data_IF_367763958426
#
_entry.id   IF_367763958426
#
_cell.length_a   1.000
_cell.length_b   1.000
_cell.length_c   1.000
_cell.angle_alpha   90.00
_cell.angle_beta   90.00
_cell.angle_gamma   90.00
#
_symmetry.space_group_name_H-M   'P 1'
#
loop_
_entity.id
_entity.type
_entity.pdbx_description
1 polymer ?
#
# COMPACT_ATOMS: atom_id res chain seq x y z
N UNK A 1 -19.45 19.76 13.89
CA UNK A 1 -18.54 18.71 14.36
C UNK A 1 -19.22 16.98 13.74
N UNK A 2 -20.37 16.71 13.59
CA UNK A 2 -20.38 15.85 12.87
C UNK A 2 -19.84 15.27 11.37
N UNK A 3 -19.92 16.33 11.01
CA UNK A 3 -18.88 16.58 9.50
C UNK A 3 -17.35 16.52 9.67
N UNK A 4 -17.08 16.64 10.53
CA UNK A 4 -15.85 16.08 10.85
C UNK A 4 -15.30 14.67 11.32
N UNK A 5 -15.86 13.94 11.98
CA UNK A 5 -15.89 12.41 12.63
C UNK A 5 -15.94 11.90 11.41
N UNK A 6 -15.19 11.82 9.94
CA UNK A 6 -15.28 10.73 9.01
C UNK A 6 -14.46 9.70 9.36
N UNK A 7 -13.89 9.64 10.09
CA UNK A 7 -12.67 8.54 10.35
C UNK A 7 -10.92 8.99 10.17
N UNK A 8 -11.18 9.92 9.23
CA UNK A 8 -9.69 9.93 8.62
C UNK A 8 -9.07 11.19 9.19
N UNK A 9 -9.49 12.56 10.05
CA UNK A 9 -9.16 13.18 10.60
C UNK A 9 -8.48 12.95 12.16
N UNK A 10 -7.23 13.34 12.52
CA UNK A 10 -6.76 13.04 13.88
C UNK A 10 -7.55 13.94 14.72
N UNK A 11 -7.26 13.70 15.76
CA UNK A 11 -8.23 14.73 17.39
C UNK A 11 -7.12 16.14 17.14
N UNK A 12 -6.13 16.51 16.86
CA UNK A 12 -5.55 17.43 16.44
C UNK A 12 -5.84 18.35 15.34
N UNK A 13 -6.16 17.60 14.47
CA UNK A 13 -6.67 18.43 12.86
C UNK A 13 -8.14 18.95 12.96
N UNK A 14 -8.94 18.07 14.01
CA UNK A 14 -10.26 18.46 14.46
C UNK A 14 -10.17 19.65 15.15
N UNK A 15 -9.39 19.52 16.20
CA UNK A 15 -8.97 20.69 17.12
C UNK A 15 -9.04 22.57 16.70
N UNK A 16 -8.03 21.85 15.62
CA UNK A 16 -7.30 23.11 14.74
C UNK A 16 -8.86 23.61 14.11
N UNK A 17 -9.18 22.94 13.23
CA UNK A 17 -10.60 23.16 12.38
C UNK A 17 -11.83 24.06 13.33
N UNK A 18 -12.27 23.38 14.46
CA UNK A 18 -12.88 23.67 15.54
C UNK A 18 -12.55 25.18 16.34
N UNK A 19 -11.29 25.10 15.90
CA UNK A 19 -10.36 26.42 17.20
C UNK A 19 -10.86 25.83 18.61
N UNK A 20 -10.79 24.65 18.98
CA UNK A 20 -10.84 24.38 20.46
C UNK A 20 -9.68 23.66 20.73
N UNK A 21 -9.77 23.16 21.98
CA UNK A 21 -7.64 22.55 23.02
C UNK A 21 -8.02 21.21 22.28
N UNK A 22 -6.84 20.81 22.24
CA UNK A 22 -7.35 18.87 21.79
C UNK A 22 -7.64 18.39 23.25
N UNK A 23 -7.44 19.08 23.78
CA UNK A 23 -8.44 18.20 25.79
C UNK A 23 -9.80 18.80 25.36
N UNK A 24 -10.45 19.89 25.15
CA UNK A 24 -11.72 19.86 24.55
C UNK A 24 -12.37 18.57 24.00
N UNK A 25 -11.48 18.68 22.81
CA UNK A 25 -12.42 17.93 21.39
C UNK A 25 -11.75 16.59 22.30
N UNK A 26 -11.18 15.94 22.93
CA UNK A 26 -10.75 14.57 23.43
C UNK A 26 -12.23 13.94 24.21
N UNK A 27 -12.69 15.26 25.32
CA UNK A 27 -13.63 15.21 26.03
C UNK A 27 -14.89 14.85 25.75
N UNK A 28 -14.76 15.71 24.49
CA UNK A 28 -15.90 15.14 23.25
C UNK A 28 -16.34 13.83 22.98
N UNK A 29 -14.86 13.75 22.50
CA UNK A 29 -15.10 12.23 21.93
C UNK A 29 -15.18 11.15 22.83
N UNK A 30 -14.86 11.28 24.23
CA UNK A 30 -15.16 10.84 24.79
C UNK A 30 -16.39 10.28 25.36
N UNK A 31 -17.19 11.11 25.62
CA UNK A 31 -18.81 11.39 26.04
C UNK A 31 -19.28 11.03 24.50
N UNK A 32 -18.89 11.29 23.35
CA UNK A 32 -19.68 10.81 22.53
C UNK A 32 -19.53 9.19 22.33
N UNK A 33 -18.60 8.51 22.26
CA UNK A 33 -17.85 6.88 22.53
C UNK A 33 -18.53 6.56 23.70
N UNK A 34 -18.88 7.10 24.82
CA UNK A 34 -19.69 5.97 25.81
C UNK A 34 -20.76 6.57 26.03
N UNK A 35 -21.60 7.12 24.81
CA UNK A 35 -23.06 7.54 24.51
C UNK A 35 -23.50 6.78 23.35
N UNK A 36 -22.41 6.02 22.87
CA UNK A 36 -23.03 4.86 21.94
C UNK A 36 -22.84 5.30 20.52
N UNK A 37 -23.09 6.68 20.38
CA UNK A 37 -22.78 7.82 19.32
C UNK A 37 -22.03 7.46 18.18
N UNK A 38 -20.61 7.62 18.70
CA UNK A 38 -19.52 6.69 17.49
C UNK A 38 -18.70 5.66 18.22
N UNK A 39 -18.40 4.34 17.54
CA UNK A 39 -18.09 3.53 17.14
C UNK A 39 -16.19 3.61 17.16
N UNK A 40 -15.49 3.37 17.84
CA UNK A 40 -14.08 3.31 17.75
C UNK A 40 -13.87 1.87 16.82
N UNK A 41 -13.80 2.30 15.45
CA UNK A 41 -13.49 1.62 14.36
C UNK A 41 -11.74 1.51 14.71
N UNK A 42 -11.11 0.22 14.93
CA UNK A 42 -9.78 0.51 14.56
C UNK A 42 -9.87 0.63 13.19
N UNK A 43 -8.99 2.04 13.11
CA UNK A 43 -8.52 2.70 11.91
C UNK A 43 -7.47 1.48 12.39
N UNK A 44 -6.73 0.36 11.85
CA UNK A 44 -5.83 -0.03 12.01
C UNK A 44 -5.13 1.43 10.59
N UNK A 45 -4.76 2.11 11.28
CA UNK A 45 -3.40 2.88 10.63
C UNK A 45 -2.59 1.79 9.94
N UNK A 46 -3.32 1.43 8.56
CA UNK A 46 -2.61 0.56 7.72
C UNK A 46 -1.51 1.59 8.14
N UNK A 47 -0.02 1.06 8.33
CA UNK A 47 0.78 1.95 8.16
C UNK A 47 1.21 1.77 6.96
N UNK A 48 0.87 2.66 6.01
CA UNK A 48 1.26 2.18 4.04
C UNK A 48 2.25 2.07 3.91
N UNK A 49 2.96 0.94 4.22
CA UNK A 49 4.43 0.21 4.02
C UNK A 49 4.55 0.16 2.80
N UNK A 50 4.77 1.59 1.85
CA UNK A 50 4.79 1.55 0.42
C UNK A 50 6.62 0.57 0.01
N UNK A 51 6.39 0.37 -1.00
CA UNK A 51 7.28 -0.36 -1.50
C UNK A 51 8.46 0.28 -1.82
N UNK A 52 9.62 -0.23 -1.17
CA UNK A 52 10.61 0.56 -1.15
C UNK A 52 11.52 0.80 -2.71
N UNK A 53 11.76 1.27 -3.39
CA UNK A 53 12.37 1.94 -4.51
C UNK A 53 13.38 0.12 -4.77
N UNK A 54 14.22 -0.23 -4.11
CA UNK A 54 15.32 -1.09 -4.10
C UNK A 54 14.28 -2.27 -4.52
N UNK A 55 13.63 -2.90 -4.34
CA UNK A 55 12.12 -3.67 -4.91
C UNK A 55 11.84 -3.44 -6.34
N UNK A 56 11.69 -2.64 -6.91
CA UNK A 56 10.93 -1.91 -8.36
C UNK A 56 12.85 -2.24 -8.70
N UNK A 57 13.83 -1.76 -8.58
CA UNK A 57 15.13 -2.11 -9.19
C UNK A 57 15.49 -3.45 -9.50
N UNK A 58 15.17 -3.99 -8.31
CA UNK A 58 14.85 -6.05 -8.64
C UNK A 58 14.12 -6.44 -9.31
N UNK A 59 13.12 -6.27 -9.37
CA UNK A 59 11.90 -6.80 -10.19
C UNK A 59 11.88 -6.30 -12.11
N UNK A 60 12.83 -5.23 -11.93
CA UNK A 60 12.68 -4.75 -13.05
C UNK A 60 14.19 -5.70 -13.52
N UNK A 61 15.51 -5.47 -12.91
CA UNK A 61 16.50 -6.29 -13.24
C UNK A 61 15.86 -7.76 -13.85
N UNK A 62 15.19 -8.45 -12.68
CA UNK A 62 14.69 -9.98 -12.66
C UNK A 62 14.16 -10.10 -14.30
N UNK A 63 13.09 -9.24 -14.28
CA UNK A 63 12.36 -9.05 -15.67
C UNK A 63 13.16 -8.95 -16.76
N UNK A 64 14.01 -7.98 -17.02
CA UNK A 64 14.91 -7.85 -18.08
C UNK A 64 15.80 -8.77 -18.66
N UNK A 65 15.78 -9.90 -17.77
CA UNK A 65 16.77 -11.29 -17.93
C UNK A 65 15.46 -11.87 -18.80
N UNK A 66 14.41 -11.58 -19.22
CA UNK A 66 13.37 -12.67 -19.36
C UNK A 66 12.83 -12.52 -20.60
N UNK A 67 12.50 -10.82 -20.71
CA UNK A 67 11.67 -10.40 -21.66
C UNK A 67 12.40 -9.35 -22.49
N UNK A 68 13.32 -8.75 -21.81
CA UNK A 68 14.72 -7.56 -22.30
C UNK A 68 14.01 -6.02 -22.14
N UNK A 69 14.80 -5.32 -22.27
CA UNK A 69 14.95 -3.79 -22.19
C UNK A 69 13.35 -3.31 -22.37
N UNK A 70 11.94 -4.15 -22.48
CA UNK A 70 10.00 -3.84 -22.46
C UNK A 70 10.37 -4.23 -21.59
N UNK A 71 10.54 -4.94 -20.08
CA UNK A 71 10.52 -4.88 -18.71
C UNK A 71 10.19 -3.76 -18.55
N UNK A 72 10.43 -2.72 -18.50
CA UNK A 72 10.28 -1.54 -18.10
C UNK A 72 9.12 -1.10 -18.04
N UNK A 73 8.58 -0.87 -19.14
CA UNK A 73 6.84 -0.99 -19.51
C UNK A 73 5.87 -1.91 -19.47
N UNK A 74 6.05 -2.48 -19.28
CA UNK A 74 5.72 -3.81 -18.95
C UNK A 74 4.98 -3.40 -17.39
N UNK A 75 6.45 -3.84 -16.50
CA UNK A 75 5.90 -2.98 -15.00
C UNK A 75 4.84 -1.62 -14.47
N UNK A 76 5.33 -0.63 -15.57
CA UNK A 76 4.56 0.25 -15.66
C UNK A 76 3.27 0.19 -15.90
N UNK A 77 2.55 -0.35 -17.05
CA UNK A 77 1.19 -1.14 -17.51
C UNK A 77 1.07 -1.53 -16.77
N UNK A 78 1.67 -2.84 -15.76
CA UNK A 78 1.22 -3.58 -14.71
C UNK A 78 0.51 -2.56 -13.68
N UNK A 79 1.11 -1.47 -13.00
CA UNK A 79 0.91 -0.90 -12.25
C UNK A 79 -0.10 0.46 -12.37
N UNK A 80 -0.18 0.49 -13.75
CA UNK A 80 -1.05 1.14 -14.17
C UNK A 80 -2.82 0.61 -14.02
N UNK A 81 -2.74 -0.60 -14.39
CA UNK A 81 -4.13 -1.59 -14.79
C UNK A 81 -4.13 -1.65 -13.31
N UNK A 82 -3.31 -1.75 -12.11
CA UNK A 82 -3.87 -1.50 -10.63
C UNK A 82 -4.55 -0.39 -10.34
N UNK A 83 -4.56 0.55 -11.09
CA UNK A 83 -5.22 1.99 -10.74
C UNK A 83 -4.04 2.66 -9.69
N UNK A 84 -2.67 2.56 -9.48
CA UNK A 84 -1.70 2.46 -8.69
C UNK A 84 -0.54 3.65 -9.09
N UNK A 85 -0.11 4.22 -7.83
CA UNK A 85 0.92 4.40 -8.43
C UNK A 85 2.60 4.16 -7.44
N UNK A 86 3.73 4.14 -8.81
CA UNK A 86 4.75 3.22 -8.21
C UNK A 86 5.38 3.88 -6.86
N UNK A 87 5.11 5.20 -6.61
CA UNK A 87 5.95 5.89 -6.14
C UNK A 87 5.11 5.45 -4.01
N UNK A 88 3.89 5.29 -4.66
CA UNK A 88 2.79 4.84 -3.22
C UNK A 88 2.44 3.67 -3.46
N UNK A 89 3.46 2.60 -4.04
CA UNK A 89 2.41 0.99 -4.38
C UNK A 89 2.80 0.46 -2.82
N UNK A 90 1.39 0.18 -2.79
CA UNK A 90 1.42 -0.58 -1.52
C UNK A 90 2.19 -2.03 -1.20
N UNK A 91 2.29 -1.99 -0.13
CA UNK A 91 3.41 -3.49 0.30
C UNK A 91 2.35 -4.80 0.34
N UNK A 92 1.21 -4.40 0.25
CA UNK A 92 0.79 -6.10 0.77
C UNK A 92 0.24 -6.08 -0.68
N UNK A 93 0.21 -5.49 -2.00
CA UNK A 93 0.07 -5.75 -3.08
C UNK A 93 0.88 -5.71 -4.07
N UNK A 94 2.24 -6.21 -3.30
CA UNK A 94 3.47 -6.84 -4.29
C UNK A 94 3.14 -8.08 -4.93
N UNK A 95 2.46 -9.07 -4.05
CA UNK A 95 2.74 -10.91 -4.34
C UNK A 95 1.31 -10.35 -5.33
N UNK A 96 0.79 -9.31 -6.23
CA UNK A 96 -0.27 -9.28 -7.48
C UNK A 96 0.20 -8.84 -8.25
N UNK A 97 0.93 -7.72 -8.20
CA UNK A 97 2.18 -7.35 -8.94
C UNK A 97 2.84 -8.04 -9.62
N UNK A 98 3.33 -9.12 -9.10
CA UNK A 98 4.49 -9.90 -9.63
C UNK A 98 3.71 -11.15 -9.98
N UNK A 99 1.83 -11.11 -9.45
CA UNK A 99 1.29 -12.40 -10.25
C UNK A 99 1.31 -11.93 -12.09
N UNK A 100 0.82 -10.92 -11.58
CA UNK A 100 0.41 -10.17 -12.96
C UNK A 100 1.37 -9.99 -14.20
N UNK A 101 2.43 -9.89 -13.44
CA UNK A 101 3.96 -9.82 -14.67
C UNK A 101 4.17 -11.43 -14.96
N UNK A 102 3.88 -12.01 -13.95
CA UNK A 102 3.95 -13.56 -14.44
C UNK A 102 3.21 -13.98 -15.32
N UNK A 103 1.79 -13.57 -15.51
CA UNK A 103 1.10 -14.04 -16.55
C UNK A 103 1.76 -13.73 -17.89
N UNK A 104 1.99 -12.07 -17.99
CA UNK A 104 2.54 -11.79 -19.56
C UNK A 104 3.48 -12.94 -20.05
N UNK A 105 4.48 -13.48 -19.13
CA UNK A 105 5.19 -14.52 -19.21
C UNK A 105 4.92 -15.85 -20.20
N UNK A 106 5.07 -15.99 -21.49
CA UNK A 106 4.64 -16.74 -22.27
C UNK A 106 5.65 -18.38 -22.08
N UNK A 107 6.61 -17.92 -21.74
CA UNK A 107 6.99 -19.48 -21.62
C UNK A 107 7.14 -19.39 -20.19
N UNK A 108 6.40 -20.73 -19.75
CA UNK A 108 5.94 -21.71 -18.78
C UNK A 108 7.57 -21.64 -17.78
N UNK A 109 8.64 -22.14 -18.62
CA UNK A 109 9.50 -22.43 -17.32
C UNK A 109 10.66 -21.00 -17.16
N UNK A 110 10.51 -20.14 -18.00
CA UNK A 110 11.22 -18.12 -17.65
C UNK A 110 9.90 -17.96 -16.61
N UNK A 111 8.40 -18.43 -16.41
CA UNK A 111 7.27 -18.07 -15.58
C UNK A 111 8.08 -18.53 -14.23
N UNK A 112 8.30 -19.64 -13.64
CA UNK A 112 8.20 -20.57 -12.86
C UNK A 112 9.81 -19.73 -12.08
N UNK A 113 10.76 -19.32 -13.14
CA UNK A 113 12.11 -19.10 -12.77
C UNK A 113 11.86 -17.52 -12.20
N UNK A 114 11.28 -16.90 -12.46
CA UNK A 114 10.75 -15.23 -12.41
C UNK A 114 9.85 -15.26 -10.83
N UNK A 115 9.11 -16.42 -10.74
CA UNK A 115 8.19 -16.48 -9.28
C UNK A 115 9.30 -16.97 -8.36
N UNK A 116 10.36 -17.49 -8.72
CA UNK A 116 10.86 -18.22 -7.78
C UNK A 116 12.12 -17.42 -6.95
N UNK A 117 12.48 -16.23 -8.01
CA UNK A 117 13.46 -15.35 -7.97
C UNK A 117 12.44 -14.16 -7.13
N UNK A 118 11.82 -13.66 -7.40
CA UNK A 118 10.69 -12.89 -6.56
C UNK A 118 10.64 -13.29 -5.28
N UNK A 119 10.06 -14.78 -5.13
CA UNK A 119 9.62 -14.95 -3.81
C UNK A 119 10.78 -15.64 -2.80
N UNK A 120 12.12 -15.95 -3.49
CA UNK A 120 13.63 -15.31 -2.61
C UNK A 120 13.91 -14.39 -2.44
N UNK A 121 13.92 -12.92 -2.99
CA UNK A 121 13.71 -11.70 -3.01
C UNK A 121 12.80 -11.39 -1.91
N UNK A 122 11.79 -11.27 -1.55
CA UNK A 122 10.59 -11.16 -0.62
C UNK A 122 10.97 -11.95 0.69
N UNK A 123 11.34 -13.25 0.61
CA UNK A 123 11.89 -13.89 1.96
C UNK A 123 13.10 -13.82 2.58
N UNK A 124 14.08 -12.58 2.41
CA UNK A 124 15.49 -12.32 2.50
C UNK A 124 15.10 -10.49 2.59
N UNK A 125 14.18 -10.20 2.57
CA UNK A 125 13.50 -9.05 3.10
C UNK A 125 12.58 -8.53 3.98
N UNK A 126 10.97 -9.23 4.13
CA UNK A 126 10.27 -9.54 4.72
C UNK A 126 10.52 -10.15 6.20
N UNK A 127 11.59 -11.35 6.10
CA UNK A 127 11.73 -11.85 7.58
C UNK A 127 13.43 -11.23 8.60
#
# INVERSE_FOLDING_TARGET
MLTQINGEQSIQEIANVLAMTVKDVAHIMYNLYTHGVIDVSQVERKKHNFAEVQFFDTLEKVLMTIIGPVATFVIDDMIEDMELDKSKFPVERIAELIELISDEISDEAKKIAFQSDMLQYLKKKLI
#
